data_IF_726534939685
#
_entry.id   IF_726534939685
#
_cell.length_a   1.000
_cell.length_b   1.000
_cell.length_c   1.000
_cell.angle_alpha   90.00
_cell.angle_beta   90.00
_cell.angle_gamma   90.00
#
_symmetry.space_group_name_H-M   'P 1'
#
loop_
_entity.id
_entity.type
_entity.pdbx_description
1 polymer ?
#
# COMPACT_ATOMS: atom_id res chain seq x y z
N UNK A 1 -11.66 13.98 -6.21
CA UNK A 1 -12.86 13.40 -5.26
C UNK A 1 -13.18 14.46 -3.57
N UNK A 2 -14.52 14.77 -3.99
CA UNK A 2 -14.75 16.27 -3.23
C UNK A 2 -15.50 15.66 -2.16
N UNK A 3 -15.76 14.18 -1.33
CA UNK A 3 -16.27 13.91 -0.12
C UNK A 3 -15.41 13.62 0.77
N UNK A 4 -14.53 13.32 0.85
CA UNK A 4 -13.43 12.64 1.69
C UNK A 4 -12.74 13.82 2.06
N UNK A 5 -11.99 14.13 3.05
CA UNK A 5 -10.77 14.69 3.46
C UNK A 5 -9.28 14.21 3.42
N UNK A 6 -9.80 12.93 4.10
CA UNK A 6 -8.32 11.82 4.09
C UNK A 6 -8.77 10.39 3.14
N UNK A 7 -7.95 9.76 2.64
CA UNK A 7 -7.85 8.50 2.04
C UNK A 7 -6.17 7.54 2.60
N UNK A 8 -6.67 6.89 3.50
CA UNK A 8 -5.45 5.82 3.82
C UNK A 8 -5.73 4.40 2.99
N UNK A 9 -4.75 4.09 2.72
CA UNK A 9 -4.30 2.59 1.86
C UNK A 9 -3.54 2.07 2.03
N UNK A 10 -3.31 0.36 2.10
CA UNK A 10 -2.73 -0.72 1.76
C UNK A 10 -2.86 -0.99 0.89
N UNK A 11 -1.50 -1.73 0.41
CA UNK A 11 -1.65 -2.45 -0.81
C UNK A 11 -2.11 -2.05 -2.41
N UNK A 12 -3.25 -2.92 -2.41
CA UNK A 12 -4.19 -2.37 -3.72
C UNK A 12 -4.89 -1.10 -3.03
N UNK A 13 -4.96 -1.41 -2.13
CA UNK A 13 -5.69 -0.19 -1.77
C UNK A 13 -5.01 0.91 -1.20
N UNK A 14 -3.65 0.90 -1.34
CA UNK A 14 -2.83 1.81 -1.05
C UNK A 14 -2.73 2.62 -3.07
N UNK A 15 -3.03 1.77 -4.08
CA UNK A 15 -2.97 2.24 -5.36
C UNK A 15 -4.23 2.72 -5.22
N UNK A 16 -5.63 2.29 -4.62
CA UNK A 16 -6.43 3.60 -5.01
C UNK A 16 -6.76 4.31 -4.22
N UNK A 17 -5.79 4.87 -3.22
CA UNK A 17 -5.66 5.52 -2.55
C UNK A 17 -4.98 7.02 -3.16
N UNK A 18 -3.75 6.34 -3.91
CA UNK A 18 -3.13 7.29 -4.87
C UNK A 18 -3.92 7.81 -6.04
N UNK A 19 -4.90 6.60 -6.77
CA UNK A 19 -5.36 7.47 -8.08
C UNK A 19 -6.61 8.41 -7.54
N UNK A 20 -7.06 7.64 -6.65
CA UNK A 20 -8.18 9.01 -6.24
C UNK A 20 -8.15 10.24 -4.97
N UNK A 21 -6.85 10.23 -4.21
CA UNK A 21 -6.81 11.36 -3.40
C UNK A 21 -5.17 11.92 -4.34
N UNK A 22 -3.92 11.20 -4.32
CA UNK A 22 -2.80 11.78 -4.99
C UNK A 22 -3.27 12.55 -6.85
N UNK A 23 -3.50 11.64 -7.61
CA UNK A 23 -4.06 11.50 -9.32
C UNK A 23 -5.64 12.43 -9.44
N UNK A 24 -6.05 12.60 -8.16
CA UNK A 24 -7.25 13.12 -8.35
C UNK A 24 -8.08 12.61 -8.88
N UNK A 25 -8.68 11.10 -9.60
CA UNK A 25 -9.17 10.62 -10.65
C UNK A 25 -10.92 10.57 -10.10
N UNK A 26 -11.56 10.31 -10.80
CA UNK A 26 -13.03 9.94 -10.80
C UNK A 26 -12.89 8.14 -10.27
N UNK A 27 -13.86 7.87 -9.49
CA UNK A 27 -14.14 6.36 -9.55
C UNK A 27 -13.91 5.74 -10.64
N UNK A 28 -14.81 6.23 -11.43
CA UNK A 28 -14.91 5.85 -12.84
C UNK A 28 -13.68 5.67 -14.00
N UNK A 29 -12.97 6.70 -14.11
CA UNK A 29 -11.75 6.71 -14.53
C UNK A 29 -10.88 5.91 -13.84
N UNK A 30 -10.49 5.59 -12.60
CA UNK A 30 -9.70 4.52 -11.69
C UNK A 30 -9.93 3.34 -12.09
N UNK A 31 -11.16 2.90 -12.74
CA UNK A 31 -11.67 1.24 -12.64
C UNK A 31 -10.46 1.04 -13.58
N UNK A 32 -10.60 1.62 -14.88
CA UNK A 32 -9.13 0.79 -15.92
C UNK A 32 -7.63 0.64 -15.61
N UNK A 33 -7.30 1.84 -15.16
CA UNK A 33 -5.94 2.12 -14.62
C UNK A 33 -5.75 0.90 -13.52
N UNK A 34 -6.85 0.56 -12.87
CA UNK A 34 -6.72 -0.62 -11.48
C UNK A 34 -6.68 -1.58 -12.20
N UNK A 35 -7.36 -2.23 -13.05
CA UNK A 35 -7.55 -3.42 -13.64
C UNK A 35 -5.74 -3.76 -14.29
N UNK A 36 -5.58 -2.92 -15.41
CA UNK A 36 -4.26 -2.64 -15.43
C UNK A 36 -3.05 -3.25 -14.56
N UNK A 37 -3.51 -2.58 -13.51
CA UNK A 37 -1.97 -2.78 -12.66
C UNK A 37 -2.32 -3.87 -11.89
N UNK A 38 -3.67 -3.99 -11.14
CA UNK A 38 -3.65 -5.34 -10.64
C UNK A 38 -3.63 -6.51 -11.18
N UNK A 39 -4.05 -6.15 -12.65
CA UNK A 39 -3.78 -7.69 -13.84
C UNK A 39 -2.41 -8.27 -13.83
N UNK A 40 -1.54 -6.74 -13.48
CA UNK A 40 -0.10 -7.20 -13.69
C UNK A 40 0.60 -8.00 -12.44
N UNK A 41 -0.30 -7.14 -11.51
CA UNK A 41 -0.36 -7.64 -9.72
C UNK A 41 -0.32 -9.27 -9.76
N UNK A 42 -1.22 -10.07 -10.59
CA UNK A 42 -1.96 -11.16 -10.31
C UNK A 42 -1.58 -11.86 -11.41
N UNK A 43 -1.23 -11.65 -12.55
CA UNK A 43 -0.78 -12.33 -13.93
C UNK A 43 0.48 -12.97 -14.00
N UNK A 44 0.79 -14.03 -14.24
CA UNK A 44 2.04 -14.69 -14.47
C UNK A 44 3.00 -14.91 -12.95
N UNK A 45 2.99 -16.13 -12.92
CA UNK A 45 4.08 -16.83 -12.12
C UNK A 45 5.09 -16.55 -12.91
N UNK A 46 6.46 -16.89 -12.54
CA UNK A 46 7.51 -16.84 -13.12
C UNK A 46 8.11 -18.50 -12.50
N UNK A 47 8.11 -19.55 -13.65
CA UNK A 47 8.55 -20.36 -13.39
C UNK A 47 10.13 -20.34 -13.18
N UNK A 48 10.49 -20.95 -12.03
CA UNK A 48 12.42 -21.26 -11.70
C UNK A 48 12.76 -19.98 -10.90
N UNK A 49 12.84 -20.55 -9.84
CA UNK A 49 14.49 -20.31 -8.52
C UNK A 49 14.71 -18.72 -8.75
N UNK A 50 13.86 -17.64 -8.66
CA UNK A 50 14.37 -16.33 -8.46
C UNK A 50 13.37 -15.62 -7.63
N UNK A 51 13.47 -14.74 -6.56
CA UNK A 51 12.80 -13.98 -6.00
C UNK A 51 12.20 -13.48 -6.07
N UNK A 52 10.37 -13.33 -6.13
CA UNK A 52 9.43 -12.46 -6.26
C UNK A 52 8.63 -12.99 -7.83
N UNK A 53 7.33 -13.76 -7.39
CA UNK A 53 6.34 -14.06 -8.59
C UNK A 53 5.90 -13.51 -9.36
N UNK A 54 5.87 -12.28 -9.37
CA UNK A 54 5.84 -11.27 -10.49
C UNK A 54 6.60 -10.05 -11.18
N UNK A 55 6.78 -9.64 -12.04
CA UNK A 55 7.52 -8.65 -12.94
C UNK A 55 6.79 -7.32 -12.02
N UNK A 56 7.67 -6.25 -10.78
CA UNK A 56 8.02 -5.47 -10.26
C UNK A 56 7.97 -4.51 -11.35
N UNK A 57 8.59 -4.30 -12.65
CA UNK A 57 8.70 -3.40 -13.70
C UNK A 57 7.02 -3.38 -14.65
N UNK A 58 6.45 -4.36 -14.94
CA UNK A 58 5.44 -4.16 -15.81
C UNK A 58 4.29 -3.44 -14.63
N UNK A 59 4.45 -3.72 -12.77
CA UNK A 59 3.73 -2.63 -12.32
C UNK A 59 3.85 -1.42 -11.96
N UNK A 60 5.56 -1.03 -12.00
CA UNK A 60 5.71 0.41 -12.22
C UNK A 60 5.51 0.81 -13.85
N UNK A 61 5.40 0.39 -14.74
CA UNK A 61 5.73 0.63 -16.02
C UNK A 61 3.63 1.37 -16.43
N UNK A 62 2.41 0.34 -15.15
CA UNK A 62 1.83 1.06 -15.34
C UNK A 62 1.32 1.93 -14.42
N UNK A 63 1.67 1.99 -13.33
CA UNK A 63 1.67 3.22 -12.57
C UNK A 63 2.22 5.03 -13.32
N UNK A 64 3.60 4.10 -13.74
CA UNK A 64 3.83 5.97 -14.18
C UNK A 64 2.85 6.17 -15.57
N UNK A 65 2.53 5.07 -16.26
CA UNK A 65 1.89 5.26 -17.82
C UNK A 65 0.41 6.39 -16.75
N UNK A 66 0.03 5.91 -15.98
CA UNK A 66 -1.12 6.30 -15.53
C UNK A 66 -1.01 7.71 -14.99
N UNK A 67 0.39 8.11 -14.38
CA UNK A 67 0.75 9.24 -13.55
C UNK A 67 1.10 10.31 -14.89
N UNK A 68 1.59 9.92 -15.88
CA UNK A 68 1.70 10.55 -17.70
C UNK A 68 0.27 10.96 -17.58
N UNK A 69 -0.59 10.01 -17.26
CA UNK A 69 -1.76 10.63 -17.94
C UNK A 69 -2.66 11.30 -17.12
N UNK A 70 -3.09 11.09 -15.50
CA UNK A 70 -3.33 11.73 -14.41
C UNK A 70 -2.77 12.49 -13.49
N UNK A 71 -1.35 12.87 -13.92
CA UNK A 71 -0.95 13.30 -12.62
C UNK A 71 -0.78 14.90 -13.02
N UNK A 72 -0.65 15.67 -12.16
CA UNK A 72 -0.42 16.97 -12.18
C UNK A 72 0.36 17.86 -13.37
N UNK A 73 1.58 17.23 -13.12
CA UNK A 73 2.84 17.72 -13.91
C UNK A 73 2.58 16.65 -15.47
N UNK A 74 2.22 15.75 -15.56
CA UNK A 74 2.05 14.46 -16.41
C UNK A 74 3.70 13.89 -16.83
N UNK A 75 4.23 14.09 -15.60
CA UNK A 75 5.25 13.26 -15.59
C UNK A 75 5.68 11.87 -14.78
N UNK A 76 6.04 10.98 -15.26
CA UNK A 76 6.56 10.10 -14.70
C UNK A 76 7.17 10.03 -13.01
N UNK A 77 8.47 11.12 -12.62
CA UNK A 77 8.78 11.50 -11.72
C UNK A 77 8.30 12.46 -10.78
N UNK A 78 6.84 12.89 -11.11
CA UNK A 78 6.46 13.25 -10.31
C UNK A 78 6.45 12.73 -8.93
N UNK A 79 6.42 13.93 -7.79
CA UNK A 79 6.41 13.51 -6.15
C UNK A 79 5.63 12.86 -5.79
N UNK A 80 5.45 12.17 -4.65
CA UNK A 80 4.20 11.70 -3.96
C UNK A 80 3.47 12.79 -3.26
N UNK A 81 4.75 13.80 -2.45
CA UNK A 81 4.17 14.73 -1.79
C UNK A 81 3.60 15.87 -2.76
N UNK A 82 2.48 16.44 -2.52
CA UNK A 82 1.50 17.68 -3.10
C UNK A 82 2.23 18.63 -2.70
N UNK A 83 2.89 19.53 -3.56
CA UNK A 83 3.21 20.66 -3.14
C UNK A 83 2.22 21.64 -3.13
N UNK A 84 1.13 21.27 -4.10
CA UNK A 84 -0.28 21.95 -4.73
C UNK A 84 -1.03 21.87 -4.10
N UNK A 85 -1.38 21.52 -2.99
CA UNK A 85 -2.08 20.94 -2.02
C UNK A 85 -2.44 22.22 -1.04
N UNK A 86 -2.81 22.99 -1.77
CA UNK A 86 -4.26 24.01 -1.33
C UNK A 86 -5.25 23.13 -0.01
N UNK A 87 -5.48 23.92 0.62
CA UNK A 87 -6.23 23.29 2.12
C UNK A 87 -7.18 22.30 1.67
N UNK A 88 -7.97 22.15 0.47
CA UNK A 88 -9.14 22.12 -0.20
C UNK A 88 -9.22 20.84 -0.97
N UNK A 89 -7.80 20.47 -1.21
CA UNK A 89 -7.87 18.67 -1.60
C UNK A 89 -7.69 17.58 -0.24
N UNK A 90 -8.68 16.33 -1.59
CA UNK A 90 -8.24 14.93 -0.35
C UNK A 90 -6.77 14.37 -0.10
N UNK A 91 -6.28 14.73 0.70
CA UNK A 91 -5.32 14.19 1.61
C UNK A 91 -5.40 12.62 1.78
N UNK A 92 -3.97 12.27 1.12
CA UNK A 92 -4.07 11.25 1.00
C UNK A 92 -2.43 9.87 1.31
N UNK A 93 -2.50 9.02 2.14
CA UNK A 93 -1.25 8.22 2.06
C UNK A 93 -1.05 6.99 1.64
N UNK A 94 -0.04 6.28 1.73
CA UNK A 94 0.25 4.73 1.48
C UNK A 94 1.17 4.55 2.39
N UNK A 95 0.58 3.21 3.01
CA UNK A 95 1.68 2.31 3.98
C UNK A 95 2.17 1.39 3.49
N UNK A 96 3.48 1.24 3.48
CA UNK A 96 4.83 0.40 3.34
C UNK A 96 5.38 -0.17 4.90
N UNK A 97 6.32 -1.07 5.16
CA UNK A 97 6.77 -1.47 5.91
C UNK A 97 8.28 -1.22 5.71
N UNK A 98 9.33 -1.18 6.58
CA UNK A 98 10.83 -0.89 6.72
C UNK A 98 11.45 -2.05 7.08
N UNK A 99 11.79 -2.71 6.01
CA UNK A 99 12.96 -3.78 6.32
C UNK A 99 13.16 -4.22 7.47
N UNK A 100 14.59 -3.11 8.22
CA UNK A 100 14.36 -2.92 9.53
C UNK A 100 13.83 -2.83 10.65
N UNK A 101 12.69 -2.23 9.86
CA UNK A 101 11.90 -1.68 11.33
C UNK A 101 10.03 -2.29 10.65
N UNK A 102 10.02 -3.60 11.52
CA UNK A 102 8.92 -4.29 10.71
C UNK A 102 7.77 -3.51 11.51
N UNK A 103 7.73 -3.18 12.61
CA UNK A 103 6.59 -2.97 13.74
C UNK A 103 6.27 -1.37 13.86
N UNK A 104 6.74 -0.97 13.08
CA UNK A 104 6.29 0.70 12.75
C UNK A 104 6.18 0.49 10.84
N UNK A 105 4.84 0.85 10.77
CA UNK A 105 3.93 1.76 9.32
C UNK A 105 4.69 2.70 9.40
N UNK A 106 5.62 2.83 7.72
CA UNK A 106 6.01 3.81 7.02
C UNK A 106 4.70 4.48 6.42
N UNK A 107 4.64 5.71 6.83
CA UNK A 107 3.02 6.65 5.48
C UNK A 107 4.36 7.15 4.11
N UNK A 108 3.91 7.10 3.65
CA UNK A 108 3.99 7.85 2.31
C UNK A 108 2.58 8.92 2.12
N UNK A 109 3.01 10.40 2.14
CA UNK A 109 1.52 11.27 1.97
C UNK A 109 1.83 12.10 0.92
N UNK A 110 1.04 12.60 0.79
CA UNK A 110 0.73 13.67 -0.50
C UNK A 110 0.36 14.68 0.37
N UNK A 111 0.72 15.42 2.27
CA UNK A 111 0.58 16.32 2.35
C UNK A 111 2.11 16.54 3.61
N UNK A 112 2.09 17.58 3.96
CA UNK A 112 2.89 17.55 5.18
C UNK A 112 2.75 17.33 6.30
N UNK A 113 3.27 16.42 7.44
CA UNK A 113 2.89 16.32 8.46
C UNK A 113 3.77 16.93 9.56
N UNK A 114 3.89 17.22 10.81
CA UNK A 114 4.99 16.78 12.01
C UNK A 114 6.01 16.26 11.64
N UNK A 115 5.40 14.71 11.50
CA UNK A 115 6.31 12.96 11.46
C UNK A 115 6.70 13.11 9.81
N UNK A 116 7.68 13.43 9.60
CA UNK A 116 8.50 13.68 8.36
C UNK A 116 7.80 12.23 7.40
N UNK A 117 7.98 12.23 6.27
CA UNK A 117 7.49 11.18 5.13
C UNK A 117 8.70 11.07 4.71
N UNK A 118 9.12 10.05 4.27
CA UNK A 118 9.77 9.99 3.01
C UNK A 118 9.77 10.03 1.88
N UNK A 119 10.80 11.48 1.32
CA UNK A 119 10.61 11.68 -0.08
C UNK A 119 11.03 10.58 -1.25
N UNK A 120 9.69 10.66 -1.67
CA UNK A 120 9.38 9.69 -2.64
C UNK A 120 8.85 10.03 -4.14
N UNK A 121 8.88 9.10 -5.30
CA UNK A 121 8.09 9.62 -6.49
C UNK A 121 6.32 8.82 -6.16
N UNK A 122 5.97 9.41 -6.74
CA UNK A 122 4.24 8.73 -7.03
C UNK A 122 4.34 6.84 -7.00
N UNK A 123 5.35 6.46 -8.07
CA UNK A 123 5.19 5.33 -8.57
C UNK A 123 6.56 5.05 -7.77
N UNK A 124 6.88 4.77 -6.58
CA UNK A 124 8.22 4.16 -5.85
C UNK A 124 7.34 4.11 -4.39
N UNK A 125 6.20 4.63 -4.16
CA UNK A 125 4.90 4.96 -3.16
C UNK A 125 4.01 3.92 -3.33
N UNK A 126 3.54 3.86 -4.79
CA UNK A 126 3.11 2.99 -5.10
C UNK A 126 3.45 1.50 -5.19
N UNK A 127 4.71 1.10 -5.62
CA UNK A 127 6.04 -0.01 -5.72
C UNK A 127 6.21 -0.30 -4.13
N UNK A 128 6.50 0.35 -3.13
CA UNK A 128 6.49 0.29 -2.26
C UNK A 128 5.56 -0.83 -1.24
N UNK A 129 4.26 0.00 -1.57
CA UNK A 129 3.20 -0.71 -0.84
C UNK A 129 2.47 -1.61 -1.30
N UNK A 130 2.74 -2.29 -2.35
CA UNK A 130 2.74 -2.97 -3.08
C UNK A 130 3.80 -4.29 -3.30
N UNK A 131 4.78 -4.23 -2.87
CA UNK A 131 5.95 -4.81 -2.28
C UNK A 131 5.49 -6.12 -1.20
N UNK A 132 4.54 -7.54 -1.52
CA UNK A 132 4.20 -7.67 -1.17
C UNK A 132 5.67 -9.06 -0.93
N UNK A 133 5.96 -9.73 0.23
CA UNK A 133 7.07 -10.70 0.12
C UNK A 133 7.71 -11.58 -0.74
N UNK A 134 6.02 -12.65 -1.12
CA UNK A 134 5.83 -13.57 -1.54
C UNK A 134 5.86 -13.05 -2.95
N UNK A 135 5.21 -11.83 -3.79
CA UNK A 135 4.86 -11.61 -4.84
C UNK A 135 5.53 -10.43 -5.64
N UNK A 136 6.54 -9.74 -5.11
CA UNK A 136 7.26 -8.80 -5.51
C UNK A 136 8.96 -8.58 -4.72
N UNK A 137 10.04 -8.00 -5.35
CA UNK A 137 11.33 -7.70 -4.56
C UNK A 137 11.02 -6.87 -3.87
N UNK A 138 11.14 -6.33 -3.02
CA UNK A 138 11.81 -4.91 -2.17
C UNK A 138 12.05 -3.77 -3.02
N UNK A 139 11.31 -2.70 -2.59
CA UNK A 139 11.68 -1.39 -2.81
C UNK A 139 12.48 -0.61 -2.09
N UNK A 140 13.98 0.09 -2.52
CA UNK A 140 15.14 0.93 -2.41
C UNK A 140 14.49 2.45 -2.70
N UNK A 141 14.09 3.02 -1.36
CA UNK A 141 13.79 4.47 -1.61
C UNK A 141 14.85 5.32 -0.99
N UNK A 142 15.28 6.35 -1.25
CA UNK A 142 16.02 7.21 -0.66
C UNK A 142 17.46 7.69 -1.73
N UNK A 143 17.87 8.76 -1.05
CA UNK A 143 19.74 9.14 -1.63
C UNK A 143 20.38 7.84 -1.76
N UNK A 144 20.94 7.94 -2.52
CA UNK A 144 22.20 6.99 -2.84
C UNK A 144 23.38 6.68 -1.66
N UNK A 145 23.54 5.45 -1.36
CA UNK A 145 23.88 5.52 -0.06
C UNK A 145 23.05 5.53 1.44
N UNK A 146 21.99 6.12 1.19
CA UNK A 146 21.02 6.63 2.54
C UNK A 146 19.41 5.70 2.52
N UNK A 147 19.74 4.96 1.16
CA UNK A 147 18.29 3.92 0.81
C UNK A 147 17.50 3.27 2.11
N UNK A 148 16.23 3.47 2.09
CA UNK A 148 16.07 2.58 3.09
C UNK A 148 14.82 1.35 2.30
N UNK A 149 14.96 0.35 2.57
CA UNK A 149 14.21 -1.02 1.72
C UNK A 149 12.88 -1.12 2.47
N UNK A 150 11.88 -1.12 1.45
CA UNK A 150 10.47 -1.27 2.41
C UNK A 150 9.76 -2.40 1.23
N UNK A 151 8.71 -3.30 1.88
CA UNK A 151 7.70 -4.16 1.78
C UNK A 151 6.70 -3.59 1.98
N UNK A 152 5.47 -4.21 1.36
CA UNK A 152 3.78 -4.24 1.88
C UNK A 152 3.89 -4.03 3.31
N UNK A 153 3.12 -3.65 3.60
CA UNK A 153 2.53 -3.20 5.02
C UNK A 153 1.36 -4.33 5.64
N UNK A 154 0.95 -5.06 4.47
CA UNK A 154 0.39 -6.77 4.93
C UNK A 154 0.26 -6.86 6.06
N UNK A 155 1.66 -6.99 6.29
CA UNK A 155 2.52 -7.54 7.61
C UNK A 155 2.15 -6.44 8.12
N UNK A 156 1.23 -6.59 9.66
CA UNK A 156 0.97 -5.47 10.79
C UNK A 156 0.27 -4.46 10.36
N UNK A 157 0.20 -4.11 8.91
CA UNK A 157 -0.91 -2.83 8.74
C UNK A 157 -1.59 -2.61 7.62
N UNK A 158 -2.66 -4.31 7.24
CA UNK A 158 -3.41 -4.52 6.40
C UNK A 158 -5.11 -3.62 5.91
N UNK A 159 -5.16 -3.39 7.68
CA UNK A 159 -6.21 -2.52 8.08
C UNK A 159 -6.04 -0.98 8.61
N UNK A 160 -5.55 0.11 7.75
CA UNK A 160 -5.17 1.36 8.24
C UNK A 160 -6.17 2.47 8.73
N UNK A 161 -6.93 2.02 8.94
CA UNK A 161 -8.20 2.50 9.67
C UNK A 161 -7.71 3.39 10.98
N UNK A 162 -7.05 2.77 11.86
CA UNK A 162 -6.30 3.38 13.15
C UNK A 162 -5.23 4.87 12.52
N UNK A 163 -4.44 3.55 11.61
CA UNK A 163 -3.34 5.11 11.08
C UNK A 163 -4.40 6.39 10.31
N UNK A 164 -5.64 5.99 9.77
CA UNK A 164 -6.29 7.27 8.93
C UNK A 164 -7.02 8.21 9.88
N UNK A 165 -7.40 7.87 11.53
CA UNK A 165 -7.66 8.47 12.50
C UNK A 165 -6.48 9.36 13.06
N UNK A 166 -5.84 8.29 13.27
CA UNK A 166 -4.46 9.26 14.32
C UNK A 166 -3.87 10.47 12.82
N UNK A 167 -3.66 9.91 11.86
CA UNK A 167 -3.26 11.38 10.70
C UNK A 167 -4.36 12.40 10.73
N UNK A 168 -5.58 11.84 10.80
CA UNK A 168 -7.09 12.86 10.70
C UNK A 168 -6.71 13.76 11.84
N UNK A 169 -6.70 13.31 13.31
CA UNK A 169 -6.03 13.86 14.63
C UNK A 169 -5.47 15.15 14.18
N UNK A 170 -4.34 14.56 14.23
CA UNK A 170 -3.28 15.32 13.49
C UNK A 170 -3.20 16.43 12.92
N UNK A 171 -4.22 15.93 11.37
CA UNK A 171 -4.27 16.91 10.39
C UNK A 171 -5.04 18.60 10.52
N UNK A 172 -6.48 17.80 11.41
CA UNK A 172 -7.38 18.80 11.24
C UNK A 172 -7.66 19.17 12.62
N UNK A 173 -6.97 18.96 13.79
CA UNK A 173 -6.96 19.27 15.28
C UNK A 173 -8.14 19.16 15.84
N UNK A 174 -8.28 18.02 16.16
CA UNK A 174 -9.57 17.58 16.88
C UNK A 174 -11.01 18.16 16.65
N UNK A 175 -11.13 18.23 14.96
CA UNK A 175 -12.66 17.94 14.67
C UNK A 175 -12.59 16.57 15.24
N UNK A 176 -14.29 16.70 14.83
CA UNK A 176 -14.89 15.03 15.46
C UNK A 176 -14.46 14.72 13.99
N UNK A 177 -14.94 13.42 13.80
CA UNK A 177 -14.67 12.58 12.39
C UNK A 177 -16.31 12.42 12.25
N UNK A 178 -16.69 12.81 11.17
CA UNK A 178 -18.14 12.71 10.86
C UNK A 178 -18.41 11.44 10.62
N UNK A 179 -17.60 11.23 9.59
CA UNK A 179 -17.66 9.80 9.23
C UNK A 179 -16.15 8.53 8.59
N UNK A 180 -16.29 7.53 8.75
CA UNK A 180 -15.30 6.45 8.56
C UNK A 180 -15.91 5.54 7.41
N UNK A 181 -15.37 5.48 6.70
CA UNK A 181 -15.59 4.48 5.47
C UNK A 181 -14.31 3.46 5.34
N UNK A 182 -14.39 2.06 5.82
CA UNK A 182 -13.54 1.11 5.54
C UNK A 182 -13.68 0.17 4.46
N UNK A 183 -13.19 0.09 3.38
CA UNK A 183 -13.08 -1.31 2.42
C UNK A 183 -12.11 -2.65 2.78
N UNK A 184 -12.85 -3.23 2.87
CA UNK A 184 -12.09 -4.43 2.93
C UNK A 184 -12.07 -5.18 1.13
N UNK A 185 -11.05 -6.12 1.27
CA UNK A 185 -11.26 -7.34 0.31
C UNK A 185 -11.65 -8.53 0.49
N UNK A 186 -12.20 -9.12 1.57
CA UNK A 186 -12.95 -9.50 2.02
C UNK A 186 -11.98 -11.08 2.71
N UNK A 187 -12.93 -11.48 3.32
CA UNK A 187 -12.19 -13.09 4.20
C UNK A 187 -12.56 -14.05 3.74
N UNK A 188 -11.58 -15.17 3.76
CA UNK A 188 -11.85 -16.11 3.28
C UNK A 188 -12.33 -17.24 4.21
N UNK A 189 -13.55 -17.47 4.12
CA UNK A 189 -14.49 -18.22 4.99
C UNK A 189 -13.52 -19.60 6.09
N UNK A 190 -12.10 -20.00 5.67
CA UNK A 190 -11.84 -21.04 6.72
C UNK A 190 -10.31 -21.37 6.41
N UNK A 191 -9.72 -20.93 7.51
CA UNK A 191 -7.90 -21.40 7.61
C UNK A 191 -8.07 -22.62 7.68
N UNK A 192 -8.14 -23.73 7.20
CA UNK A 192 -7.86 -25.11 7.36
C UNK A 192 -6.22 -25.63 7.89
N UNK A 193 -5.55 -25.80 8.56
CA UNK A 193 -4.86 -26.34 9.02
C UNK A 193 -4.71 -28.26 8.07
N UNK A 194 -3.73 -28.17 7.14
CA UNK A 194 -3.43 -29.25 6.78
C UNK A 194 -2.58 -30.30 7.31
N UNK A 195 -3.10 -31.91 7.91
CA UNK A 195 -2.07 -32.24 8.63
C UNK A 195 -0.68 -32.63 7.67
N UNK A 196 0.12 -32.76 8.25
CA UNK A 196 1.75 -32.51 7.88
C UNK A 196 2.20 -33.88 6.94
N UNK A 197 2.55 -33.51 6.36
CA UNK A 197 3.66 -34.74 5.15
C UNK A 197 4.58 -34.88 6.22
N UNK A 198 5.35 -36.43 5.93
CA UNK A 198 6.28 -36.52 6.69
C UNK A 198 8.11 -35.08 6.12
N UNK A 199 7.51 -35.01 5.02
CA UNK A 199 8.66 -33.91 4.71
C UNK A 199 8.63 -32.34 4.92
N UNK A 200 7.61 -31.87 5.63
CA UNK A 200 6.59 -31.14 6.12
C UNK A 200 7.21 -30.60 7.61
N UNK A 201 7.44 -31.84 8.50
CA UNK A 201 8.05 -31.96 9.88
C UNK A 201 9.49 -31.55 9.57
N UNK A 202 9.91 -31.66 8.70
CA UNK A 202 11.61 -31.40 8.80
C UNK A 202 11.25 -29.89 8.61
N UNK A 203 11.01 -29.24 7.17
CA UNK A 203 10.34 -27.94 6.78
C UNK A 203 9.36 -27.57 6.64
N UNK A 204 8.69 -26.70 7.81
CA UNK A 204 7.63 -26.86 8.03
C UNK A 204 7.04 -25.17 6.99
N UNK A 205 6.84 -25.04 5.83
CA UNK A 205 6.75 -24.62 5.01
C UNK A 205 5.29 -23.90 5.27
N UNK A 206 4.82 -25.01 5.41
CA UNK A 206 2.92 -24.62 5.31
C UNK A 206 2.37 -23.78 6.75
N UNK A 207 3.55 -24.10 7.79
CA UNK A 207 3.23 -23.28 9.21
C UNK A 207 3.48 -21.97 8.67
N UNK A 208 4.82 -21.59 8.18
CA UNK A 208 5.38 -20.47 7.68
C UNK A 208 4.30 -19.80 6.94
N UNK A 209 3.52 -20.38 5.89
CA UNK A 209 2.20 -19.39 5.05
C UNK A 209 1.49 -19.42 6.01
N UNK A 210 1.00 -20.09 6.73
CA UNK A 210 -0.29 -20.08 7.66
C UNK A 210 0.23 -18.89 8.71
N UNK A 211 1.36 -18.69 9.24
CA UNK A 211 1.64 -17.68 9.73
C UNK A 211 1.54 -16.65 9.45
N UNK A 212 2.26 -16.28 8.33
CA UNK A 212 2.05 -14.94 7.08
C UNK A 212 0.52 -15.02 6.64
N UNK A 213 -0.67 -15.68 6.44
CA UNK A 213 -1.99 -15.44 6.61
C UNK A 213 -2.47 -14.69 7.93
N UNK A 214 -1.95 -15.00 8.90
CA UNK A 214 -2.34 -14.84 10.08
C UNK A 214 -1.82 -12.99 10.26
N UNK A 215 -0.48 -13.24 10.12
CA UNK A 215 -0.17 -11.87 10.74
C UNK A 215 -0.64 -10.82 8.88
N UNK A 216 -1.21 -11.36 8.39
CA UNK A 216 -1.47 -10.48 7.15
C UNK A 216 -3.52 -10.10 7.61
N UNK A 217 -3.92 -11.55 8.31
CA UNK A 217 -5.45 -11.02 8.50
C UNK A 217 -5.52 -10.88 10.15
N UNK A 218 -4.55 -9.80 10.35
CA UNK A 218 -5.04 -8.31 11.31
C UNK A 218 -6.25 -8.07 11.65
N UNK A 219 -7.21 -8.71 12.09
CA UNK A 219 -8.31 -8.45 12.74
C UNK A 219 -8.19 -8.54 14.46
N UNK A 220 -7.58 -6.90 14.85
CA UNK A 220 -7.45 -6.71 15.94
C UNK A 220 -7.82 -5.19 16.67
N UNK A 221 -8.32 -4.71 15.45
CA UNK A 221 -8.94 -2.99 15.54
C UNK A 221 -10.70 -2.72 15.34
N UNK A 222 -11.26 -3.71 14.95
CA UNK A 222 -12.92 -3.45 14.49
C UNK A 222 -13.93 -3.11 15.35
N UNK A 223 -13.41 -3.87 16.61
CA UNK A 223 -14.42 -4.13 17.56
C UNK A 223 -14.22 -3.17 18.76
N UNK A 224 -13.31 -2.21 18.61
CA UNK A 224 -13.15 -1.14 19.58
C UNK A 224 -12.89 0.75 19.35
N UNK A 225 -13.95 0.57 18.15
CA UNK A 225 -13.93 2.17 17.41
C UNK A 225 -15.45 2.72 17.32
#
# INVERSE_FOLDING_TARGET
MQYFDIIGGTSTGGLIAIMLGRLRMSTANAIAPYNLMSGHVFSERKFFMQDGSFKATKLEEAVKKTIKQYGDLKDEQEDMLDKQANTDVCKAFVCAVAVNNINHPTLFRTYEAPRTSPTCKIWQAARATTAASTFFKQISIGEPGAEVRYIDAALGCNKPTRLLVEEAQLLFRAHAIDCILSIGTGQPQFVSIPTPTLFQRIFPTRIIDVLKKLATDANRVADEM
#
